data_IF_639515297228
#
_entry.id   IF_639515297228
#
_cell.length_a   1.000
_cell.length_b   1.000
_cell.length_c   1.000
_cell.angle_alpha   90.00
_cell.angle_beta   90.00
_cell.angle_gamma   90.00
#
_symmetry.space_group_name_H-M   'P 1'
#
loop_
_entity.id
_entity.type
_entity.pdbx_description
1 polymer ?
#
# COMPACT_ATOMS: atom_id res chain seq x y z
N UNK A 1 -5.70 11.12 -6.09
CA UNK A 1 -6.30 11.73 -6.01
C UNK A 1 -5.81 13.30 -4.40
N UNK A 2 -4.96 14.15 -4.71
CA UNK A 2 -4.00 14.77 -4.21
C UNK A 2 -5.08 15.54 -3.56
N UNK A 3 -5.61 15.86 -2.01
CA UNK A 3 -6.16 16.36 -1.15
C UNK A 3 -5.59 17.70 -0.36
N UNK A 4 -5.84 19.29 -0.74
CA UNK A 4 -4.68 19.94 0.68
C UNK A 4 -5.07 19.64 1.77
N UNK A 5 -6.48 18.76 2.46
CA UNK A 5 -5.89 18.43 4.32
C UNK A 5 -6.54 17.03 3.80
N UNK A 6 -6.47 16.41 4.85
CA UNK A 6 -6.34 15.32 5.33
C UNK A 6 -7.92 14.77 5.19
N UNK A 7 -8.55 13.77 4.65
CA UNK A 7 -9.69 13.10 4.34
C UNK A 7 -9.85 11.57 5.06
N UNK A 8 -10.10 11.49 6.29
CA UNK A 8 -10.73 10.24 6.64
C UNK A 8 -11.68 9.31 6.15
N UNK A 9 -12.23 9.88 5.18
CA UNK A 9 -13.43 8.87 3.88
C UNK A 9 -12.53 8.26 3.28
N UNK A 10 -11.34 8.25 2.65
CA UNK A 10 -10.68 7.94 2.04
C UNK A 10 -10.96 6.20 1.82
N UNK A 11 -10.82 5.45 0.72
CA UNK A 11 -10.85 3.73 0.67
C UNK A 11 -9.83 3.29 1.38
N UNK A 12 -9.09 2.09 1.70
CA UNK A 12 -8.49 1.52 2.20
C UNK A 12 -9.48 0.11 2.28
N UNK A 13 -8.58 -1.20 2.55
CA UNK A 13 -8.56 -2.43 3.27
C UNK A 13 -9.12 -2.19 4.40
N UNK A 14 -10.30 -2.98 4.55
CA UNK A 14 -10.53 -3.73 5.98
C UNK A 14 -9.94 -5.27 6.06
N UNK A 15 -9.97 -5.63 7.29
CA UNK A 15 -9.24 -6.85 7.47
C UNK A 15 -9.73 -7.62 6.94
N UNK A 16 -11.15 -7.69 6.74
CA UNK A 16 -11.87 -9.03 5.79
C UNK A 16 -11.40 -9.04 4.15
N UNK A 17 -10.92 -8.06 3.68
CA UNK A 17 -10.68 -7.88 2.59
C UNK A 17 -8.79 -8.19 2.15
N UNK A 18 -7.84 -7.83 3.40
CA UNK A 18 -6.79 -7.86 3.68
C UNK A 18 -6.35 -9.15 4.06
N UNK A 19 -7.26 -10.28 4.87
CA UNK A 19 -7.65 -11.57 4.81
C UNK A 19 -7.18 -12.18 3.72
N UNK A 20 -8.34 -12.35 2.75
CA UNK A 20 -8.94 -12.18 1.48
C UNK A 20 -7.88 -12.25 0.45
N UNK A 21 -6.86 -11.49 0.11
CA UNK A 21 -5.81 -11.39 -0.29
C UNK A 21 -4.78 -12.42 -0.01
N UNK A 22 -4.50 -12.48 1.09
CA UNK A 22 -3.63 -13.11 1.83
C UNK A 22 -3.73 -14.40 1.61
N UNK A 23 -5.23 -15.14 2.23
CA UNK A 23 -5.20 -16.39 1.82
C UNK A 23 -5.75 -17.03 0.35
N UNK A 24 -6.11 -15.91 -0.60
CA UNK A 24 -5.93 -16.19 -1.92
C UNK A 24 -5.07 -16.07 -3.37
N UNK A 25 -4.18 -15.28 -2.98
CA UNK A 25 -3.20 -14.95 -3.89
C UNK A 25 -1.82 -15.30 -3.16
N UNK A 26 -0.98 -14.59 -4.50
CA UNK A 26 0.18 -15.01 -4.03
C UNK A 26 1.14 -13.50 -4.05
N UNK A 27 0.43 -12.52 -4.00
CA UNK A 27 0.52 -11.12 -3.84
C UNK A 27 1.46 -11.00 -2.81
N UNK A 28 2.64 -10.05 -3.00
CA UNK A 28 3.83 -9.62 -2.28
C UNK A 28 3.85 -8.19 -1.92
N UNK A 29 3.12 -7.31 -2.90
CA UNK A 29 3.28 -5.89 -2.42
C UNK A 29 1.77 -5.45 -2.71
N UNK A 30 1.33 -4.80 -2.08
CA UNK A 30 0.43 -3.59 -1.86
C UNK A 30 0.11 -2.29 -2.02
N UNK A 31 -0.17 -1.70 -3.43
CA UNK A 31 0.22 -0.28 -3.64
C UNK A 31 -0.85 1.08 -3.01
N UNK A 32 -1.20 2.02 -2.52
CA UNK A 32 -2.07 2.64 -2.29
C UNK A 32 -2.18 3.83 -2.70
N UNK A 33 -2.96 4.89 -3.54
CA UNK A 33 -2.84 6.32 -3.59
C UNK A 33 -3.37 7.42 -2.65
N UNK A 34 -3.23 6.58 -1.40
CA UNK A 34 -3.54 7.42 -0.35
C UNK A 34 -2.41 7.35 0.66
N UNK A 35 -2.93 7.97 2.14
CA UNK A 35 -2.23 8.03 3.01
C UNK A 35 -1.48 6.45 3.85
N UNK A 36 -2.41 5.33 3.58
CA UNK A 36 -2.35 4.59 4.00
C UNK A 36 -3.19 3.45 3.45
N UNK A 37 -2.57 2.19 3.20
CA UNK A 37 -3.37 1.10 2.25
C UNK A 37 -4.28 0.52 3.25
N UNK A 38 -5.13 1.02 4.72
CA UNK A 38 -5.97 0.40 5.42
C UNK A 38 -6.93 1.42 5.62
N UNK A 39 -8.02 1.33 5.25
CA UNK A 39 -9.24 2.03 6.42
C UNK A 39 -8.89 3.02 7.24
N UNK A 40 -9.74 4.03 7.80
CA UNK A 40 -8.92 4.80 8.58
C UNK A 40 -9.52 3.80 10.22
N UNK A 41 -11.02 3.55 9.80
CA UNK A 41 -11.71 2.71 11.10
C UNK A 41 -11.05 1.50 11.06
N UNK A 42 -10.26 0.80 10.39
CA UNK A 42 -9.41 -0.50 10.33
C UNK A 42 -8.02 -0.41 10.44
N UNK A 43 -7.37 0.63 10.46
CA UNK A 43 -5.59 0.81 10.65
C UNK A 43 -5.13 -0.29 10.86
N UNK A 44 -4.60 -0.57 12.68
CA UNK A 44 -4.32 -1.53 12.94
C UNK A 44 -4.41 -2.98 12.42
N UNK A 45 -5.29 -3.43 12.44
CA UNK A 45 -6.18 -4.92 11.98
C UNK A 45 -5.71 -5.11 10.51
N UNK A 46 -6.04 -4.55 9.88
CA UNK A 46 -5.71 -4.34 8.55
C UNK A 46 -3.83 -4.42 8.03
N UNK A 47 -3.33 -3.97 8.98
CA UNK A 47 -1.46 -3.92 8.64
C UNK A 47 -1.42 -4.90 9.16
N UNK A 48 -1.85 -5.70 10.18
CA UNK A 48 -1.24 -6.99 11.22
C UNK A 48 -1.52 -7.89 9.99
N UNK A 49 -2.61 -7.90 9.55
CA UNK A 49 -2.57 -8.95 8.56
C UNK A 49 -1.80 -9.15 7.05
N UNK A 50 -1.10 -8.43 6.64
CA UNK A 50 -0.50 -8.17 5.76
C UNK A 50 1.16 -8.64 6.31
N UNK A 51 1.03 -8.16 7.47
CA UNK A 51 2.71 -8.48 8.09
C UNK A 51 2.44 -9.50 8.76
N UNK A 52 1.51 -10.23 9.46
CA UNK A 52 2.09 -11.28 10.16
C UNK A 52 2.04 -12.49 9.30
N UNK A 53 1.16 -12.75 8.40
CA UNK A 53 0.84 -13.96 7.41
C UNK A 53 2.11 -14.36 6.54
N UNK A 54 2.33 -12.79 5.64
CA UNK A 54 2.93 -13.36 4.09
C UNK A 54 3.66 -12.47 4.06
N UNK A 55 4.20 -11.27 5.07
CA UNK A 55 5.06 -10.35 4.91
C UNK A 55 4.92 -9.60 3.85
N UNK A 56 3.35 -9.22 3.29
CA UNK A 56 3.39 -8.10 1.45
C UNK A 56 3.63 -6.93 2.51
N UNK A 57 4.14 -6.25 1.46
CA UNK A 57 4.99 -5.33 1.47
C UNK A 57 4.11 -4.30 1.23
N UNK A 58 4.14 -3.41 1.88
CA UNK A 58 3.03 -1.87 1.73
C UNK A 58 3.85 -0.55 1.09
N UNK A 59 2.82 -0.10 0.38
CA UNK A 59 3.58 1.07 -0.39
C UNK A 59 2.31 2.25 -0.48
N UNK A 60 2.54 3.34 0.23
CA UNK A 60 1.42 4.01 0.55
C UNK A 60 1.89 5.65 -0.16
N UNK A 61 1.03 6.59 -0.20
CA UNK A 61 0.84 7.82 -0.83
C UNK A 61 1.53 7.67 -2.26
N UNK A 62 1.16 6.40 -3.31
CA UNK A 62 1.48 6.60 -4.71
C UNK A 62 0.43 7.60 -5.22
N UNK A 63 0.68 8.16 -6.19
CA UNK A 63 0.21 9.31 -7.48
C UNK A 63 0.11 8.24 -8.35
N UNK A 64 -1.26 8.12 -8.53
CA UNK A 64 -1.56 7.02 -9.96
C UNK A 64 -3.08 7.95 -10.67
N UNK A 65 -3.27 9.31 -10.59
CA UNK A 65 -4.28 9.80 -11.07
C UNK A 65 -4.71 9.27 -12.73
N UNK A 66 -2.97 9.77 -13.49
CA UNK A 66 -2.90 9.46 -14.95
C UNK A 66 -2.55 8.07 -15.57
N UNK A 67 -2.34 7.25 -14.67
CA UNK A 67 -1.83 5.34 -14.60
C UNK A 67 -3.14 5.01 -15.44
N UNK A 68 -3.07 4.21 -16.68
CA UNK A 68 -3.50 3.78 -17.07
C UNK A 68 -3.74 2.40 -16.64
N UNK A 69 -4.83 1.59 -16.25
CA UNK A 69 -4.97 0.56 -16.15
C UNK A 69 -4.42 -0.46 -16.49
N UNK A 70 -3.19 -1.80 -16.00
CA UNK A 70 -2.72 -2.60 -16.94
C UNK A 70 -1.33 -2.90 -16.08
N UNK A 71 -0.36 -3.75 -16.52
CA UNK A 71 0.66 -4.36 -16.13
C UNK A 71 1.67 -3.38 -16.40
N UNK A 72 2.57 -3.35 -15.13
CA UNK A 72 3.84 -2.65 -15.63
C UNK A 72 4.81 -3.64 -14.81
N UNK A 73 6.34 -2.78 -15.00
CA UNK A 73 7.43 -3.46 -13.89
C UNK A 73 7.50 -2.03 -13.02
N UNK A 74 6.94 -2.56 -11.69
CA UNK A 74 7.54 -1.40 -10.99
C UNK A 74 8.78 -1.51 -10.06
N UNK A 75 9.15 -0.34 -10.36
CA UNK A 75 10.46 0.00 -9.31
C UNK A 75 10.11 1.05 -8.13
N UNK A 76 10.35 0.34 -6.72
CA UNK A 76 9.79 0.49 -5.52
C UNK A 76 10.83 0.34 -4.40
N UNK A 77 12.23 1.04 -4.53
CA UNK A 77 13.25 0.27 -3.97
C UNK A 77 13.21 1.81 -2.82
N UNK A 78 13.50 1.46 -1.47
CA UNK A 78 13.26 1.75 -0.33
C UNK A 78 15.11 2.25 -0.11
N UNK A 79 15.51 3.57 0.63
CA UNK A 79 16.62 4.05 0.99
C UNK A 79 17.13 3.07 2.39
N UNK A 80 17.95 2.77 2.18
CA UNK A 80 18.58 1.99 3.44
C UNK A 80 18.77 2.33 4.63
N UNK A 81 17.80 2.54 5.49
CA UNK A 81 17.67 2.91 6.83
C UNK A 81 17.74 2.14 7.98
N UNK A 82 18.40 2.18 8.47
CA UNK A 82 18.77 1.28 9.61
C UNK A 82 17.93 1.54 11.09
N UNK A 83 16.78 0.05 11.23
CA UNK A 83 16.01 0.68 12.19
C UNK A 83 14.87 1.56 11.98
N UNK A 84 14.59 2.14 11.12
CA UNK A 84 13.17 2.41 10.33
C UNK A 84 12.54 1.62 9.98
N UNK A 85 10.89 2.03 10.50
CA UNK A 85 9.87 1.19 10.32
C UNK A 85 9.48 1.53 8.95
N UNK A 86 10.19 2.26 8.06
CA UNK A 86 9.08 2.55 6.89
C UNK A 86 10.49 3.31 6.27
N UNK A 87 10.52 3.40 4.93
CA UNK A 87 11.20 4.58 3.75
C UNK A 87 10.69 5.29 2.52
N UNK A 88 10.70 6.34 2.62
CA UNK A 88 10.14 7.07 1.62
C UNK A 88 10.80 6.75 0.52
N UNK A 89 10.14 6.57 -0.93
CA UNK A 89 10.64 6.31 -2.00
C UNK A 89 10.53 7.44 -3.31
N UNK A 90 11.09 6.87 -4.31
CA UNK A 90 10.79 7.22 -5.72
C UNK A 90 10.04 5.98 -6.43
N UNK A 91 9.01 6.26 -6.25
CA UNK A 91 8.37 4.87 -6.72
C UNK A 91 8.26 5.15 -8.44
N UNK A 92 8.06 4.45 -9.27
CA UNK A 92 8.21 4.50 -10.88
C UNK A 92 7.67 3.29 -11.34
N UNK A 93 6.68 3.54 -12.37
CA UNK A 93 5.67 2.38 -13.29
C UNK A 93 6.66 2.37 -14.90
N UNK A 94 7.29 1.36 -15.13
CA UNK A 94 7.62 1.06 -16.57
C UNK A 94 6.86 0.20 -17.34
N UNK A 95 6.42 0.33 -18.82
CA UNK A 95 5.95 -0.45 -19.64
C UNK A 95 6.35 -1.55 -20.12
#
# INVERSE_FOLDING_TARGET
MWKKEFDTSYVGFMKDGAQWLVDNTDIKLVGIDYLSVAAFDDLIPSHLVFLENRDVILVEGLKLENVKPGIYSLHCLPLRLRGAEGSPIRCILIK
#
